data_IF_950507126152
#
_entry.id   IF_950507126152
#
_cell.length_a   1.000
_cell.length_b   1.000
_cell.length_c   1.000
_cell.angle_alpha   90.00
_cell.angle_beta   90.00
_cell.angle_gamma   90.00
#
_symmetry.space_group_name_H-M   'P 1'
#
loop_
_entity.id
_entity.type
_entity.pdbx_description
1 polymer ?
#
# COMPACT_ATOMS: atom_id res chain seq x y z
N UNK A 1 47.66 7.86 -35.12
CA UNK A 1 47.10 9.16 -35.15
C UNK A 1 46.78 9.73 -34.36
N UNK A 2 46.78 9.94 -33.08
CA UNK A 2 45.77 10.85 -32.08
C UNK A 2 46.36 12.37 -32.24
N UNK A 3 45.41 13.61 -32.14
CA UNK A 3 45.74 14.78 -32.22
C UNK A 3 45.14 15.38 -30.96
N UNK A 4 46.26 15.98 -30.10
CA UNK A 4 45.84 16.04 -28.82
C UNK A 4 45.91 17.42 -29.19
N UNK A 5 45.41 18.55 -28.20
CA UNK A 5 45.61 19.69 -27.45
C UNK A 5 45.66 19.75 -25.92
N UNK A 6 46.44 20.35 -25.75
CA UNK A 6 46.82 21.08 -24.16
C UNK A 6 46.61 22.02 -23.74
N UNK A 7 46.49 22.32 -22.92
CA UNK A 7 46.35 24.05 -22.63
C UNK A 7 45.92 24.10 -20.97
N UNK A 8 47.50 24.32 -20.63
CA UNK A 8 47.67 24.98 -19.12
C UNK A 8 46.39 24.95 -17.68
N UNK A 9 47.05 24.78 -16.60
CA UNK A 9 46.47 25.44 -15.28
C UNK A 9 46.92 26.68 -14.98
N UNK A 10 46.56 27.62 -14.46
CA UNK A 10 46.60 28.24 -13.06
C UNK A 10 45.39 29.00 -12.17
N UNK A 11 45.13 29.26 -11.44
CA UNK A 11 45.69 28.79 -9.95
C UNK A 11 45.00 29.43 -9.19
N UNK A 12 45.08 29.26 -8.21
CA UNK A 12 44.43 29.83 -6.59
C UNK A 12 44.11 31.02 -6.44
N UNK A 13 43.06 31.61 -5.87
CA UNK A 13 42.93 32.67 -4.85
C UNK A 13 41.86 32.98 -4.37
N UNK A 14 41.41 32.67 -3.38
CA UNK A 14 41.41 32.96 -1.78
C UNK A 14 40.69 34.01 -1.12
N UNK A 15 39.52 34.14 0.12
CA UNK A 15 39.15 34.47 1.04
C UNK A 15 38.19 35.71 1.20
N UNK A 16 37.21 35.51 1.86
CA UNK A 16 36.41 36.55 2.92
C UNK A 16 35.61 37.61 2.73
N UNK A 17 34.56 37.23 3.21
CA UNK A 17 33.59 38.29 4.18
C UNK A 17 32.40 37.53 5.01
N UNK A 18 32.31 37.47 5.73
CA UNK A 18 30.88 37.30 6.76
C UNK A 18 30.92 38.65 7.02
N UNK A 19 29.50 39.06 6.94
CA UNK A 19 28.99 40.55 7.69
C UNK A 19 27.74 40.30 7.80
N UNK A 20 27.50 39.75 9.24
CA UNK A 20 25.72 40.26 10.32
C UNK A 20 26.31 41.54 10.65
N UNK A 21 24.91 42.12 10.03
CA UNK A 21 24.97 43.55 10.78
C UNK A 21 22.87 43.51 10.70
N UNK A 22 22.88 43.43 12.25
CA UNK A 22 21.55 43.68 12.78
C UNK A 22 21.07 45.35 12.68
N UNK A 23 19.76 45.50 13.21
CA UNK A 23 19.45 46.86 13.47
C UNK A 23 18.25 47.29 12.49
N UNK A 24 17.16 47.36 12.39
CA UNK A 24 16.26 48.51 13.02
C UNK A 24 15.01 48.23 12.50
N UNK A 25 13.67 48.63 13.47
CA UNK A 25 12.26 48.76 13.58
C UNK A 25 11.95 50.17 12.67
N UNK A 26 10.82 49.71 11.42
CA UNK A 26 10.02 51.31 11.00
C UNK A 26 9.28 50.52 10.84
N UNK A 27 7.63 51.47 11.10
CA UNK A 27 6.67 51.28 11.03
C UNK A 27 6.02 51.77 9.53
N UNK A 28 5.25 50.91 8.81
CA UNK A 28 4.29 51.38 8.30
C UNK A 28 4.50 52.58 7.73
N UNK A 29 3.91 52.06 5.90
CA UNK A 29 3.13 52.95 5.00
C UNK A 29 2.25 52.66 4.17
N UNK A 30 0.94 52.08 4.53
CA UNK A 30 0.19 51.83 3.40
C UNK A 30 0.23 52.38 2.64
N UNK A 31 0.67 51.62 1.45
CA UNK A 31 0.13 51.68 -0.12
C UNK A 31 -0.95 50.51 -0.40
N UNK A 32 -1.91 50.89 -0.32
CA UNK A 32 -3.29 50.45 -0.80
C UNK A 32 -3.15 49.51 -2.44
N UNK A 33 -3.22 48.71 -2.34
CA UNK A 33 -3.17 47.74 -3.51
C UNK A 33 -4.87 46.73 -3.47
N UNK A 34 -5.49 47.34 -4.69
CA UNK A 34 -6.69 46.27 -4.83
C UNK A 34 -7.14 45.21 -4.23
N UNK A 35 -8.24 45.32 -3.46
CA UNK A 35 -8.59 43.94 -2.94
C UNK A 35 -9.27 43.43 -4.25
N UNK A 36 -8.57 41.65 -4.47
CA UNK A 36 -9.28 40.87 -5.43
C UNK A 36 -10.03 40.38 -4.29
N UNK A 37 -11.15 40.97 -4.18
CA UNK A 37 -12.40 40.31 -3.61
C UNK A 37 -12.57 38.96 -3.94
N UNK A 38 -12.29 37.79 -2.78
CA UNK A 38 -12.50 36.25 -2.77
C UNK A 38 -13.74 37.05 -2.48
N UNK A 39 -14.53 35.27 -3.30
CA UNK A 39 -16.03 35.74 -2.69
C UNK A 39 -16.43 35.18 -1.22
N UNK A 40 -17.15 35.55 -0.49
CA UNK A 40 -17.44 35.63 1.25
C UNK A 40 -18.84 34.43 0.64
N UNK A 41 -18.53 33.54 0.69
CA UNK A 41 -19.44 31.81 1.16
C UNK A 41 -18.74 31.39 2.53
N UNK A 42 -19.33 31.90 3.82
CA UNK A 42 -19.77 31.19 5.18
C UNK A 42 -20.10 29.91 4.47
N UNK A 43 -19.68 28.87 4.30
CA UNK A 43 -19.93 27.56 3.92
C UNK A 43 -19.54 27.17 5.09
N UNK A 44 -21.03 27.33 6.21
CA UNK A 44 -20.85 26.47 7.51
C UNK A 44 -20.66 24.99 6.63
N UNK A 45 -19.40 24.44 6.79
CA UNK A 45 -19.20 23.34 6.94
C UNK A 45 -20.02 22.38 8.20
N UNK A 46 -21.01 22.10 7.28
CA UNK A 46 -21.87 20.98 8.05
C UNK A 46 -21.00 19.93 8.14
N UNK A 47 -20.00 19.39 9.18
CA UNK A 47 -19.32 18.27 9.48
C UNK A 47 -20.47 17.33 9.91
N UNK A 48 -20.58 16.76 8.77
CA UNK A 48 -21.86 15.46 8.91
C UNK A 48 -22.25 14.92 10.28
N UNK A 49 -22.87 14.76 11.49
CA UNK A 49 -22.98 14.39 12.45
C UNK A 49 -22.67 13.29 12.42
N UNK A 50 -21.57 12.50 12.71
CA UNK A 50 -21.34 11.16 13.03
C UNK A 50 -22.53 10.10 14.02
N UNK A 51 -23.69 10.25 13.69
CA UNK A 51 -24.00 8.97 14.11
C UNK A 51 -23.97 7.87 14.11
N UNK A 52 -23.07 7.46 12.86
CA UNK A 52 -22.56 6.37 12.39
C UNK A 52 -21.69 5.06 13.27
N UNK A 53 -22.25 4.08 13.22
CA UNK A 53 -21.30 3.04 14.01
C UNK A 53 -20.03 2.96 13.85
N UNK A 54 -19.16 3.28 14.77
CA UNK A 54 -17.71 3.33 14.84
C UNK A 54 -17.50 1.93 14.82
N UNK A 55 -16.50 1.44 14.01
CA UNK A 55 -15.34 -0.18 13.88
C UNK A 55 -14.18 0.24 14.08
N UNK A 56 -13.14 -0.69 15.04
CA UNK A 56 -12.20 -0.51 15.07
C UNK A 56 -11.47 -1.07 14.32
N UNK A 57 -10.04 -0.72 14.10
CA UNK A 57 -9.40 -1.35 12.09
C UNK A 57 -8.42 -1.90 13.24
N UNK A 58 -7.55 -1.11 14.21
CA UNK A 58 -5.93 -1.51 14.86
C UNK A 58 -6.31 -0.24 15.98
N UNK A 59 -5.08 -1.35 16.80
CA UNK A 59 -4.94 -0.64 17.68
C UNK A 59 -3.55 0.49 17.85
N UNK A 60 -3.38 1.72 17.78
CA UNK A 60 -2.62 3.06 17.55
C UNK A 60 -1.11 2.21 17.06
N UNK A 61 -0.54 1.72 18.71
CA UNK A 61 0.72 1.50 19.20
C UNK A 61 1.51 0.29 18.43
N UNK A 62 0.02 -0.69 17.78
CA UNK A 62 0.62 -2.25 16.95
C UNK A 62 1.00 -1.81 15.49
N UNK A 63 0.09 -0.48 15.32
CA UNK A 63 0.66 -0.40 13.72
C UNK A 63 2.11 0.57 13.69
N UNK A 64 2.88 -0.37 13.37
CA UNK A 64 4.19 -0.14 12.75
C UNK A 64 4.04 1.50 11.64
N UNK A 65 4.98 2.06 11.81
CA UNK A 65 5.16 3.35 10.59
C UNK A 65 5.60 2.52 9.17
N UNK A 66 4.71 2.87 8.24
CA UNK A 66 5.28 2.86 7.25
C UNK A 66 5.52 1.09 6.68
N UNK A 67 4.18 0.55 7.60
CA UNK A 67 3.73 -1.13 7.35
C UNK A 67 2.56 -1.21 7.17
N UNK A 68 1.96 -1.99 5.62
CA UNK A 68 0.87 -2.08 5.59
C UNK A 68 -0.14 -3.09 6.66
N UNK A 69 -1.04 -3.08 7.07
CA UNK A 69 -1.89 -4.01 7.76
C UNK A 69 -3.16 -4.37 7.64
N UNK A 70 -3.87 -5.41 7.78
CA UNK A 70 -4.82 -5.80 7.23
C UNK A 70 -6.18 -5.30 8.24
N UNK A 71 -7.60 -4.89 7.76
CA UNK A 71 -8.64 -4.88 8.24
C UNK A 71 -9.97 -5.44 7.58
N UNK A 72 -10.79 -5.78 8.46
CA UNK A 72 -12.02 -6.31 7.40
C UNK A 72 -13.15 -5.69 8.07
N UNK A 73 -14.05 -4.97 7.25
CA UNK A 73 -15.10 -3.95 7.90
C UNK A 73 -16.59 -3.75 6.85
N UNK A 74 -17.29 -4.44 7.25
CA UNK A 74 -19.02 -4.55 6.42
C UNK A 74 -18.70 -5.38 5.07
N UNK A 75 -17.69 -6.68 5.55
CA UNK A 75 -17.43 -7.45 4.36
C UNK A 75 -16.12 -6.67 3.42
N UNK A 76 -15.99 -5.98 3.40
CA UNK A 76 -14.72 -4.82 2.62
C UNK A 76 -13.38 -5.07 3.06
N UNK A 77 -12.60 -5.27 2.43
CA UNK A 77 -10.62 -5.71 2.93
C UNK A 77 -10.65 -4.29 3.18
N UNK A 78 -10.10 -3.79 4.10
CA UNK A 78 -8.71 -2.43 4.10
C UNK A 78 -7.20 -2.98 4.46
N UNK A 79 -6.61 -1.74 3.58
CA UNK A 79 -5.35 -1.28 4.33
C UNK A 79 -5.19 -0.38 4.88
N UNK A 80 -4.59 -0.38 6.35
CA UNK A 80 -3.79 0.26 7.22
C UNK A 80 -2.96 0.88 7.12
N UNK A 81 -2.82 2.02 7.14
CA UNK A 81 -1.01 2.44 7.12
C UNK A 81 -0.57 3.45 7.55
N UNK A 82 -0.15 3.65 8.85
CA UNK A 82 0.41 4.59 9.59
C UNK A 82 1.29 5.00 8.80
N UNK A 83 1.57 6.30 8.81
CA UNK A 83 2.87 7.45 8.32
C UNK A 83 2.47 8.98 9.43
N UNK A 84 4.10 8.77 10.28
CA UNK A 84 4.26 9.73 11.31
C UNK A 84 3.07 9.60 12.23
N UNK A 85 2.31 10.69 11.90
CA UNK A 85 1.26 10.82 12.90
C UNK A 85 -0.06 10.76 12.01
N UNK A 86 -0.05 10.10 10.96
CA UNK A 86 -1.13 10.26 10.56
C UNK A 86 -1.53 8.51 10.09
N UNK A 87 -2.77 8.47 9.90
CA UNK A 87 -2.80 7.52 9.53
C UNK A 87 -3.97 7.38 7.76
N UNK A 88 -3.71 6.46 6.62
CA UNK A 88 -4.36 6.29 5.56
C UNK A 88 -5.28 4.90 5.95
N UNK A 89 -6.53 5.04 5.79
CA UNK A 89 -7.06 3.56 5.64
C UNK A 89 -7.70 4.19 4.25
N UNK A 90 -7.79 2.76 3.44
CA UNK A 90 -7.80 2.77 2.26
C UNK A 90 -8.50 1.06 1.68
N UNK A 91 -9.03 0.97 0.44
CA UNK A 91 -9.63 -0.24 0.21
C UNK A 91 -8.25 -0.93 -0.16
N UNK A 92 -8.68 -2.03 0.42
CA UNK A 92 -7.06 -3.22 1.13
C UNK A 92 -7.16 -3.96 -0.57
N UNK A 93 -7.51 -4.26 -1.36
CA UNK A 93 -7.10 -5.25 -2.40
C UNK A 93 -6.66 -3.84 -3.75
N UNK A 94 -5.69 -4.88 -4.94
CA UNK A 94 -5.19 -4.05 -5.80
C UNK A 94 -6.23 -4.20 -6.98
N UNK A 95 -6.22 -3.02 -7.80
CA UNK A 95 -7.18 -3.01 -8.38
C UNK A 95 -6.34 -3.94 -10.13
N UNK A 96 -5.35 -4.12 -9.91
CA UNK A 96 -4.85 -4.69 -11.04
C UNK A 96 -5.75 -6.44 -10.67
N UNK A 97 -5.45 -7.08 -9.89
CA UNK A 97 -5.96 -8.50 -9.70
C UNK A 97 -6.60 -9.05 -8.41
N UNK A 98 -7.16 -7.84 -7.19
CA UNK A 98 -7.45 -8.28 -6.11
C UNK A 98 -6.69 -8.56 -5.06
N UNK A 99 -5.37 -8.85 -5.24
CA UNK A 99 -4.44 -9.18 -4.19
C UNK A 99 -4.78 -8.01 -3.05
N UNK A 100 -4.44 -8.51 -1.55
CA UNK A 100 -4.49 -7.82 -0.94
C UNK A 100 -3.15 -7.19 -0.46
N UNK A 101 -3.23 -5.83 -0.42
CA UNK A 101 -2.36 -4.97 -0.37
C UNK A 101 -1.76 -5.01 1.32
N UNK A 102 -2.46 -5.05 2.20
CA UNK A 102 -1.77 -5.41 3.57
C UNK A 102 -0.54 -6.65 3.26
N UNK A 103 -0.52 -7.32 2.25
CA UNK A 103 0.43 -8.51 2.12
C UNK A 103 1.35 -7.84 1.20
N UNK A 104 1.70 -6.36 1.05
CA UNK A 104 2.51 -5.45 0.36
C UNK A 104 3.74 -4.79 1.62
N UNK A 105 4.37 -4.00 0.60
CA UNK A 105 5.38 -3.52 1.24
C UNK A 105 5.08 -1.50 0.97
N UNK A 106 5.81 -1.02 1.71
CA UNK A 106 5.98 0.30 1.49
C UNK A 106 7.75 0.89 0.84
N UNK A 107 7.61 1.39 -0.22
CA UNK A 107 8.80 1.85 -1.46
C UNK A 107 8.65 3.35 -1.14
N UNK A 108 9.06 4.03 -0.47
CA UNK A 108 9.44 5.36 -1.06
C UNK A 108 8.13 6.00 -0.50
N UNK A 109 7.01 6.57 -1.48
CA UNK A 109 5.81 7.16 -1.03
C UNK A 109 4.61 6.72 -1.49
N UNK A 110 5.25 4.83 -1.95
CA UNK A 110 4.59 3.68 -2.46
C UNK A 110 3.93 2.68 -1.88
N UNK A 111 3.09 2.41 -1.57
CA UNK A 111 2.33 1.07 -1.01
C UNK A 111 2.42 0.31 -2.48
N UNK A 112 3.71 -0.93 -2.23
CA UNK A 112 3.75 -1.91 -3.36
C UNK A 112 3.06 -2.96 -3.09
N UNK A 113 1.78 -3.66 -4.30
CA UNK A 113 1.51 -4.86 -3.85
C UNK A 113 2.53 -5.72 -4.24
N UNK A 114 2.36 -6.57 -2.93
CA UNK A 114 3.21 -7.88 -2.96
C UNK A 114 3.05 -9.04 -3.83
N UNK A 115 2.47 -9.05 -5.40
CA UNK A 115 2.76 -9.89 -5.89
C UNK A 115 2.91 -9.32 -7.52
N UNK A 116 2.02 -8.76 -7.82
CA UNK A 116 3.12 -8.17 -9.14
C UNK A 116 3.42 -6.58 -9.22
N UNK A 117 3.82 -6.15 -7.85
CA UNK A 117 4.31 -4.90 -7.84
C UNK A 117 3.88 -3.32 -8.22
N UNK A 118 2.20 -4.04 -8.44
CA UNK A 118 1.00 -2.38 -8.77
C UNK A 118 1.24 -1.65 -7.44
N UNK A 119 1.70 -0.08 -7.70
CA UNK A 119 1.96 0.82 -6.65
C UNK A 119 0.44 1.55 -6.47
N UNK A 120 0.55 2.32 -5.65
CA UNK A 120 -0.13 3.49 -5.17
C UNK A 120 0.46 4.16 -4.17
N UNK A 121 0.16 5.42 -4.03
CA UNK A 121 0.69 6.22 -3.22
C UNK A 121 -0.08 6.18 -1.48
N UNK A 122 0.51 5.94 -0.65
CA UNK A 122 -0.46 5.77 0.54
C UNK A 122 -0.94 6.98 1.37
N UNK A 123 0.05 8.32 0.84
CA UNK A 123 -0.65 9.62 0.73
C UNK A 123 -1.88 10.13 -0.17
N UNK A 124 -1.81 10.22 -1.58
CA UNK A 124 -2.80 10.38 -2.28
C UNK A 124 -3.87 9.56 -3.05
N UNK A 125 -3.36 8.17 -2.59
CA UNK A 125 -3.84 7.12 -2.96
C UNK A 125 -4.26 6.49 -4.84
N UNK A 126 -3.11 7.19 -5.32
CA UNK A 126 -3.04 7.79 -6.50
C UNK A 126 -1.81 6.49 -7.23
N UNK A 127 -1.95 5.81 -8.57
CA UNK A 127 -0.73 4.98 -8.30
C UNK A 127 -0.10 5.75 -9.37
N UNK A 128 1.09 5.29 -9.44
CA UNK A 128 2.20 6.86 -10.08
C UNK A 128 2.32 5.83 -10.99
N UNK A 129 2.26 4.70 -11.41
CA UNK A 129 2.24 3.67 -12.52
C UNK A 129 1.16 4.49 -13.47
N UNK A 130 -0.35 4.48 -12.88
CA UNK A 130 -1.58 4.95 -13.63
C UNK A 130 -1.83 5.75 -13.08
N UNK A 131 -2.11 7.13 -13.07
CA UNK A 131 -2.93 8.15 -12.58
C UNK A 131 -4.03 8.21 -12.63
N UNK A 132 -4.51 7.34 -13.28
CA UNK A 132 -6.69 6.96 -13.73
C UNK A 132 -6.76 5.85 -12.27
N UNK A 133 -5.68 5.13 -12.29
CA UNK A 133 -6.14 4.60 -10.72
C UNK A 133 -5.69 4.84 -9.58
N UNK A 134 -7.10 4.66 -9.13
CA UNK A 134 -6.90 5.41 -7.22
C UNK A 134 -7.43 4.28 -6.12
N UNK A 135 -7.20 4.50 -5.15
CA UNK A 135 -7.40 3.44 -4.35
C UNK A 135 -8.80 4.61 -3.40
N UNK A 136 -10.08 3.61 -3.45
CA UNK A 136 -10.87 4.28 -2.01
C UNK A 136 -10.34 4.53 -1.45
N UNK A 137 -10.50 6.25 -0.50
CA UNK A 137 -9.95 6.20 0.90
C UNK A 137 -11.52 6.86 1.92
N UNK A 138 -11.10 5.63 3.60
CA UNK A 138 -11.87 5.95 4.19
C UNK A 138 -11.56 6.66 5.10
N UNK A 139 -13.00 7.48 5.62
CA UNK A 139 -12.49 8.28 6.37
C UNK A 139 -12.07 7.18 7.98
N UNK A 140 -11.02 7.74 9.01
CA UNK A 140 -10.94 7.70 10.03
C UNK A 140 -10.25 8.21 10.78
N UNK A 141 -10.77 8.25 12.05
CA UNK A 141 -9.85 8.83 13.34
C UNK A 141 -8.94 7.77 14.22
N UNK A 142 -7.74 8.87 14.84
CA UNK A 142 -7.16 8.34 15.75
C UNK A 142 -7.68 8.92 17.11
N UNK A 143 -7.27 7.75 18.10
CA UNK A 143 -7.98 7.98 19.34
C UNK A 143 -6.57 7.52 20.27
N UNK A 144 -5.99 8.40 20.21
CA UNK A 144 -4.16 8.12 21.11
C UNK A 144 -4.97 8.12 23.06
N UNK A 145 -6.23 8.46 23.54
CA UNK A 145 -6.21 7.85 24.92
C UNK A 145 -6.51 6.47 24.81
N UNK A 146 -7.76 5.81 23.99
CA UNK A 146 -7.91 5.31 23.96
C UNK A 146 -7.12 3.88 22.99
N UNK A 147 -6.31 4.63 22.48
CA UNK A 147 -5.22 3.25 21.59
C UNK A 147 -5.80 2.61 20.48
N UNK A 148 -6.69 3.64 19.53
CA UNK A 148 -7.39 2.89 18.67
C UNK A 148 -7.05 3.30 17.46
N UNK A 149 -7.54 3.23 16.46
CA UNK A 149 -8.40 3.69 15.11
C UNK A 149 -9.54 3.33 14.94
N UNK A 150 -10.39 4.21 14.82
CA UNK A 150 -11.86 3.76 14.19
C UNK A 150 -11.74 4.36 12.40
N UNK A 151 -13.22 3.94 12.40
CA UNK A 151 -13.41 4.07 10.69
C UNK A 151 -15.25 4.13 11.25
N UNK A 152 -15.53 4.77 9.90
CA UNK A 152 -17.10 4.85 9.71
C UNK A 152 -17.66 3.61 9.51
N UNK A 153 -17.82 2.42 9.89
CA UNK A 153 -18.56 1.26 9.57
C UNK A 153 -19.69 1.45 8.34
N UNK A 154 -20.54 2.79 8.29
CA UNK A 154 -21.69 3.07 7.57
C UNK A 154 -21.29 3.69 5.97
N UNK A 155 -19.95 4.53 6.17
CA UNK A 155 -19.34 4.54 5.16
C UNK A 155 -18.67 3.60 4.40
N UNK A 156 -18.57 2.62 4.76
CA UNK A 156 -17.75 1.11 4.25
C UNK A 156 -18.71 0.08 3.90
N UNK A 157 -19.81 0.04 4.87
CA UNK A 157 -21.44 -0.57 4.16
C UNK A 157 -21.94 -0.19 2.88
N UNK A 158 -21.77 1.30 2.56
CA UNK A 158 -22.16 2.01 1.57
C UNK A 158 -21.54 2.12 0.80
N UNK A 159 -20.07 1.40 0.66
CA UNK A 159 -19.25 1.62 -0.52
C UNK A 159 -19.20 0.20 -1.10
N UNK A 160 -19.81 -1.22 0.33
CA UNK A 160 -19.76 -2.18 -0.12
C UNK A 160 -21.24 -2.52 -0.85
N UNK A 161 -22.15 -1.80 -1.27
CA UNK A 161 -23.67 -2.45 -1.67
C UNK A 161 -23.22 -1.40 -3.20
N UNK A 162 -21.99 -0.59 -3.40
CA UNK A 162 -21.97 0.27 -4.53
C UNK A 162 -20.66 -0.86 -5.21
N UNK A 163 -20.19 -1.59 -4.24
CA UNK A 163 -18.45 -2.06 -4.94
C UNK A 163 -18.80 -3.63 -4.21
N UNK A 164 -19.84 -4.53 -5.07
CA UNK A 164 -19.65 -5.83 -4.10
C UNK A 164 -18.50 -6.76 -4.06
N UNK A 165 -18.40 -7.34 -2.95
CA UNK A 165 -16.86 -8.09 -2.70
C UNK A 165 -17.34 -9.59 -3.38
N UNK A 166 -16.06 -10.01 -4.23
CA UNK A 166 -16.56 -11.37 -4.83
C UNK A 166 -16.48 -12.34 -4.15
N UNK A 167 -15.58 -12.03 -3.16
CA UNK A 167 -14.80 -12.98 -2.13
C UNK A 167 -15.60 -14.06 -1.24
N UNK A 168 -15.74 -15.66 -1.42
CA UNK A 168 -15.86 -16.34 -0.10
C UNK A 168 -15.18 -17.19 0.20
N UNK A 169 -15.68 -16.08 1.87
CA UNK A 169 -14.34 -15.94 2.38
C UNK A 169 -14.33 -17.57 3.56
N UNK A 170 -15.47 -17.92 3.15
CA UNK A 170 -15.71 -19.37 3.99
C UNK A 170 -14.88 -20.91 3.21
N UNK A 171 -14.76 -20.21 1.93
CA UNK A 171 -13.82 -21.10 1.13
C UNK A 171 -12.31 -21.73 1.36
N UNK A 172 -11.71 -22.51 0.61
CA UNK A 172 -10.34 -22.65 0.75
C UNK A 172 -9.92 -21.65 0.16
N UNK A 173 -8.47 -20.67 1.01
CA UNK A 173 -7.99 -19.73 0.48
C UNK A 173 -9.01 -18.69 -0.25
N UNK A 174 -10.34 -17.86 0.55
CA UNK A 174 -11.65 -17.32 0.39
C UNK A 174 -10.84 -15.98 0.47
N UNK A 175 -9.79 -15.68 1.46
CA UNK A 175 -9.56 -14.37 1.42
C UNK A 175 -8.48 -14.31 0.40
N UNK A 176 -7.90 -14.96 -0.24
CA UNK A 176 -6.71 -15.19 -1.24
C UNK A 176 -6.98 -15.14 -2.63
N UNK A 177 -8.79 -15.51 -2.98
CA UNK A 177 -9.61 -15.66 -4.33
C UNK A 177 -8.50 -15.06 -5.36
N UNK A 178 -8.56 -15.67 -6.39
CA UNK A 178 -8.27 -14.83 -7.49
C UNK A 178 -9.53 -15.22 -8.17
N UNK A 179 -10.21 -13.75 -8.07
CA UNK A 179 -11.65 -13.70 -8.96
C UNK A 179 -11.56 -13.83 -10.56
N UNK A 180 -10.17 -13.15 -11.10
CA UNK A 180 -9.68 -12.47 -12.36
C UNK A 180 -9.58 -14.06 -13.30
N UNK A 181 -8.53 -14.46 -12.59
CA UNK A 181 -8.10 -16.17 -13.39
C UNK A 181 -7.37 -14.89 -14.20
N UNK A 182 -6.89 -15.93 -15.52
CA UNK A 182 -6.13 -15.12 -16.82
C UNK A 182 -5.00 -16.29 -17.33
N UNK A 183 -4.46 -15.76 -18.37
CA UNK A 183 -3.45 -15.95 -19.06
C UNK A 183 -2.37 -15.98 -18.49
N UNK A 184 -2.06 -15.29 -18.08
CA UNK A 184 -0.83 -14.93 -16.78
C UNK A 184 -0.83 -15.38 -15.43
N UNK A 185 -1.54 -16.19 -15.31
CA UNK A 185 -1.99 -17.56 -14.06
C UNK A 185 -2.26 -18.79 -14.71
N UNK A 186 -2.02 -19.42 -15.65
CA UNK A 186 -2.77 -20.25 -15.85
C UNK A 186 -3.04 -21.38 -15.39
N UNK A 187 -1.83 -21.76 -13.97
CA UNK A 187 -1.80 -22.70 -13.18
C UNK A 187 -2.56 -22.19 -11.88
N UNK A 188 -3.34 -21.30 -11.36
CA UNK A 188 -3.35 -20.91 -9.90
C UNK A 188 -4.57 -22.05 -9.23
N UNK A 189 -5.08 -22.42 -10.34
CA UNK A 189 -6.24 -23.41 -9.65
C UNK A 189 -5.65 -24.88 -9.23
N UNK A 190 -4.89 -25.19 -10.43
CA UNK A 190 -4.45 -26.52 -10.57
C UNK A 190 -3.25 -26.77 -9.38
N UNK A 191 -2.82 -25.55 -8.72
CA UNK A 191 -2.02 -25.69 -7.69
C UNK A 191 -2.37 -25.65 -6.04
N UNK A 192 -3.86 -24.90 -6.76
CA UNK A 192 -4.65 -24.87 -5.27
C UNK A 192 -5.27 -26.83 -5.08
N UNK A 193 -5.38 -26.96 -6.54
CA UNK A 193 -5.88 -29.00 -6.24
C UNK A 193 -5.00 -29.37 -5.96
N UNK A 194 -3.81 -29.59 -6.42
CA UNK A 194 -2.51 -30.45 -5.76
C UNK A 194 -2.47 -29.83 -4.36
N UNK A 195 -2.58 -28.92 -3.53
CA UNK A 195 -2.39 -29.15 -2.16
C UNK A 195 -3.32 -29.38 -1.67
N UNK A 196 -4.70 -29.47 -1.90
CA UNK A 196 -5.87 -29.90 -1.32
C UNK A 196 -5.78 -31.13 -1.77
N UNK A 197 -5.45 -32.08 -2.60
CA UNK A 197 -4.75 -33.31 -2.72
C UNK A 197 -3.99 -33.83 -1.97
N UNK A 198 -2.96 -33.18 -1.52
CA UNK A 198 -2.21 -33.72 0.05
C UNK A 198 -2.53 -33.45 1.29
N UNK A 199 -3.84 -33.11 1.41
CA UNK A 199 -4.68 -32.76 2.61
C UNK A 199 -4.30 -31.33 3.43
N UNK A 200 -3.94 -30.59 3.19
CA UNK A 200 -3.20 -29.19 3.13
C UNK A 200 -4.65 -28.80 3.31
N UNK A 201 -4.52 -27.61 4.19
CA UNK A 201 -6.15 -26.32 4.39
C UNK A 201 -5.63 -25.10 3.89
N UNK A 202 -4.06 -24.70 3.73
CA UNK A 202 -3.97 -23.71 3.58
C UNK A 202 -2.28 -23.85 1.85
N UNK A 203 -2.42 -22.73 0.94
CA UNK A 203 -0.99 -23.13 0.21
C UNK A 203 0.26 -23.56 0.51
N UNK A 204 0.35 -22.68 2.08
CA UNK A 204 1.46 -22.42 2.97
C UNK A 204 1.81 -23.72 2.99
N UNK A 205 1.30 -24.70 3.45
CA UNK A 205 1.24 -25.94 3.86
C UNK A 205 1.75 -26.75 3.11
N UNK A 206 2.01 -26.91 1.53
CA UNK A 206 2.92 -27.12 0.67
C UNK A 206 4.05 -27.17 0.85
N UNK A 207 4.52 -28.33 0.91
CA UNK A 207 5.95 -28.88 1.30
C UNK A 207 6.65 -29.81 0.01
N UNK A 208 8.16 -29.55 -0.01
CA UNK A 208 8.57 -30.28 -0.50
C UNK A 208 8.36 -32.49 -0.66
N UNK A 209 8.05 -32.08 0.59
CA UNK A 209 7.92 -33.89 1.06
C UNK A 209 6.38 -34.17 0.30
N UNK A 210 5.20 -32.79 -0.28
CA UNK A 210 4.07 -34.05 -1.15
C UNK A 210 4.50 -34.04 -2.26
N UNK A 211 5.97 -33.62 -2.68
CA UNK A 211 6.52 -33.95 -4.04
C UNK A 211 6.93 -35.26 -4.09
N UNK A 212 6.90 -35.72 -5.50
CA UNK A 212 7.85 -36.87 -6.12
C UNK A 212 8.05 -36.55 -7.74
N UNK A 213 9.11 -37.31 -7.81
CA UNK A 213 9.65 -36.79 -9.06
C UNK A 213 10.12 -38.59 -9.32
N UNK A 214 10.05 -39.43 -10.49
CA UNK A 214 10.57 -40.53 -11.31
C UNK A 214 11.69 -40.38 -12.41
N UNK A 215 11.84 -38.67 -11.72
CA UNK A 215 13.38 -38.70 -13.07
C UNK A 215 14.92 -37.98 -11.86
N UNK A 216 15.93 -38.94 -12.11
CA UNK A 216 17.00 -39.26 -10.66
C UNK A 216 17.77 -37.43 -11.13
N UNK A 217 17.96 -37.06 -11.86
CA UNK A 217 18.36 -36.00 -11.99
C UNK A 217 17.56 -34.87 -11.59
N UNK A 218 16.40 -34.69 -11.49
CA UNK A 218 15.66 -33.58 -10.96
C UNK A 218 15.50 -33.60 -9.94
N UNK A 219 15.71 -34.95 -9.10
CA UNK A 219 15.84 -35.39 -7.62
C UNK A 219 16.95 -34.80 -7.51
N UNK A 220 18.08 -35.15 -7.80
CA UNK A 220 19.53 -34.95 -7.58
C UNK A 220 19.66 -33.49 -7.24
N UNK A 221 19.01 -32.34 -8.07
CA UNK A 221 19.30 -31.35 -8.31
C UNK A 221 18.54 -29.91 -7.67
N UNK A 222 17.24 -31.16 -7.07
CA UNK A 222 16.00 -29.94 -6.35
C UNK A 222 15.62 -30.16 -5.05
N UNK A 223 16.29 -31.90 -4.89
CA UNK A 223 16.18 -32.37 -3.36
C UNK A 223 14.55 -32.83 -3.32
N UNK A 224 13.62 -32.95 -4.51
CA UNK A 224 12.21 -33.78 -4.45
C UNK A 224 12.86 -35.22 -4.56
N UNK A 225 12.04 -35.37 -3.37
CA UNK A 225 12.47 -37.02 -3.46
C UNK A 225 11.96 -38.03 -4.59
N UNK A 226 12.67 -39.00 -5.07
CA UNK A 226 12.54 -39.80 -6.26
C UNK A 226 11.68 -41.21 -5.55
N UNK A 227 11.08 -41.82 -6.46
CA UNK A 227 9.98 -42.77 -6.25
C UNK A 227 10.17 -44.08 -7.21
N UNK A 228 11.72 -44.32 -7.43
CA UNK A 228 12.20 -45.18 -8.52
C UNK A 228 12.99 -46.61 -7.57
N UNK A 229 12.56 -47.42 -7.47
CA UNK A 229 13.10 -48.79 -6.95
C UNK A 229 14.70 -49.05 -7.34
N UNK A 230 15.81 -49.16 -6.42
CA UNK A 230 16.83 -49.49 -6.56
C UNK A 230 17.73 -47.97 -6.84
N UNK A 231 19.09 -47.98 -5.55
CA UNK A 231 19.98 -47.45 -5.60
C UNK A 231 20.90 -47.40 -6.60
#
# INVERSE_FOLDING_TARGET
>A
MPTGVLLTRRGLGNRSRVRLVSYLRRRLLHKSLARTEWPNQEAQVNLPTVNGTQASVAAWSELRDRSPAYALVSNVDLVVIRFDDHVAVLYGRCHHRGALLAGGHIDGPNLICGVHGWDYRYDTRVSEYNNDDALHRFSAVIDEEADTVWVDEAEIAAFAESHPQPYRRDEYLGLYQDVHGGPDEPFNHYIQVLARACGHAHLQDFALRDLTTWKRDISDLTGVPYAGVGD
#
